data_IF_276666826294
#
_entry.id   IF_276666826294
#
_cell.length_a   1.000
_cell.length_b   1.000
_cell.length_c   1.000
_cell.angle_alpha   90.00
_cell.angle_beta   90.00
_cell.angle_gamma   90.00
#
_symmetry.space_group_name_H-M   'P 1'
#
loop_
_entity.id
_entity.type
_entity.pdbx_description
1 polymer ?
#
# COMPACT_ATOMS: atom_id res chain seq x y z
N UNK A 1 -46.52 -40.92 19.98
CA UNK A 1 -45.01 -40.43 20.37
C UNK A 1 -44.85 -38.82 20.27
N UNK A 2 -43.88 -38.23 21.22
CA UNK A 2 -44.54 -37.81 22.44
C UNK A 2 -43.97 -36.01 21.54
N UNK A 3 -44.26 -35.04 21.62
CA UNK A 3 -44.44 -33.62 21.47
C UNK A 3 -42.85 -33.16 22.31
N UNK A 4 -42.51 -33.91 23.25
CA UNK A 4 -41.02 -33.48 24.03
C UNK A 4 -39.76 -33.63 23.13
N UNK A 5 -40.16 -35.11 22.40
CA UNK A 5 -38.69 -35.42 21.65
C UNK A 5 -37.97 -34.24 19.83
N UNK A 6 -39.64 -33.35 19.59
CA UNK A 6 -39.30 -32.36 18.93
C UNK A 6 -38.96 -30.79 19.46
N UNK A 7 -39.03 -31.02 20.38
CA UNK A 7 -38.25 -29.41 20.94
C UNK A 7 -37.20 -29.68 21.58
N UNK A 8 -36.97 -31.11 22.17
CA UNK A 8 -35.10 -31.40 22.50
C UNK A 8 -34.18 -31.19 21.35
N UNK A 9 -34.70 -31.80 20.01
CA UNK A 9 -34.04 -31.45 18.73
C UNK A 9 -33.98 -30.53 17.93
N UNK A 10 -34.78 -29.49 18.48
CA UNK A 10 -34.79 -28.03 17.75
C UNK A 10 -34.23 -27.53 18.77
N UNK A 11 -33.38 -27.61 20.35
CA UNK A 11 -32.70 -26.80 20.83
C UNK A 11 -31.21 -27.21 20.93
N UNK A 12 -31.16 -28.84 20.67
CA UNK A 12 -29.93 -29.11 20.05
C UNK A 12 -29.43 -28.60 19.14
N UNK A 13 -30.20 -28.49 17.65
CA UNK A 13 -29.89 -28.04 16.61
C UNK A 13 -29.60 -26.53 16.67
N UNK A 14 -30.46 -25.62 17.48
CA UNK A 14 -29.78 -24.31 17.73
C UNK A 14 -28.92 -23.86 18.49
N UNK A 15 -28.11 -24.77 19.45
CA UNK A 15 -26.92 -25.08 20.36
C UNK A 15 -25.70 -25.41 19.48
N UNK A 16 -25.94 -26.27 18.05
CA UNK A 16 -24.95 -26.38 17.45
C UNK A 16 -24.50 -25.71 16.37
N UNK A 17 -25.14 -24.51 16.36
CA UNK A 17 -24.89 -23.50 15.31
C UNK A 17 -24.42 -22.34 16.12
N UNK A 18 -24.36 -22.08 17.41
CA UNK A 18 -23.68 -21.17 18.06
C UNK A 18 -22.52 -21.86 18.79
N UNK A 19 -22.01 -22.36 17.55
CA UNK A 19 -20.39 -22.70 17.78
C UNK A 19 -20.09 -21.02 17.38
N UNK A 20 -19.42 -20.27 18.68
CA UNK A 20 -18.45 -19.29 18.95
C UNK A 20 -17.76 -19.16 17.81
N UNK A 21 -18.01 -19.18 16.42
CA UNK A 21 -16.79 -18.49 15.51
C UNK A 21 -15.95 -17.44 16.70
N UNK A 22 -14.96 -17.64 16.47
CA UNK A 22 -14.16 -16.99 17.37
C UNK A 22 -13.44 -16.49 17.25
N UNK A 23 -14.24 -14.85 16.50
CA UNK A 23 -13.98 -13.89 15.66
C UNK A 23 -12.57 -13.49 15.89
N UNK A 24 -12.36 -14.34 14.64
CA UNK A 24 -10.77 -13.64 14.13
C UNK A 24 -10.33 -12.64 14.19
N UNK A 25 -9.86 -11.93 14.73
CA UNK A 25 -9.50 -10.56 15.33
C UNK A 25 -8.88 -9.98 13.82
N UNK A 26 -9.79 -9.37 13.23
CA UNK A 26 -9.34 -8.59 11.87
C UNK A 26 -8.04 -7.64 11.82
N UNK A 27 -6.95 -8.59 10.97
CA UNK A 27 -5.77 -7.84 10.53
C UNK A 27 -5.84 -6.95 9.60
N UNK A 28 -5.82 -5.31 9.74
CA UNK A 28 -5.26 -4.85 8.21
C UNK A 28 -3.66 -4.51 7.85
N UNK A 29 -3.53 -5.12 6.89
CA UNK A 29 -2.23 -4.88 6.41
C UNK A 29 -2.24 -3.37 5.63
N UNK A 30 -1.39 -2.19 5.01
CA UNK A 30 -1.27 -1.22 4.59
C UNK A 30 -0.07 -1.60 3.47
N UNK A 31 0.22 -1.73 2.33
CA UNK A 31 1.55 -1.43 2.12
C UNK A 31 1.61 -0.38 1.15
N UNK A 32 2.82 0.18 1.08
CA UNK A 32 3.44 0.76 0.15
C UNK A 32 3.56 -0.07 -1.10
N UNK A 33 3.97 1.24 -2.62
CA UNK A 33 4.17 -0.05 -3.64
C UNK A 33 5.29 0.09 -3.99
N UNK A 34 6.03 1.13 -4.17
CA UNK A 34 7.31 1.44 -5.10
C UNK A 34 8.38 0.71 -3.68
N UNK A 35 9.59 -0.01 -4.26
CA UNK A 35 10.24 -0.73 -3.30
C UNK A 35 9.90 -1.20 -1.99
N UNK A 36 8.63 -1.67 -2.41
CA UNK A 36 7.79 -2.34 -1.44
C UNK A 36 7.39 -3.52 -1.87
N UNK A 37 6.23 -3.81 -2.65
CA UNK A 37 5.53 -4.48 -3.43
C UNK A 37 6.20 -4.95 -4.34
N UNK A 38 6.78 -4.11 -4.91
CA UNK A 38 7.61 -4.08 -6.41
C UNK A 38 8.85 -3.65 -6.20
N UNK A 39 10.09 -4.39 -6.38
CA UNK A 39 11.61 -4.09 -6.43
C UNK A 39 12.06 -2.80 -7.00
N UNK A 40 11.39 -2.19 -6.93
CA UNK A 40 12.11 -1.00 -8.40
C UNK A 40 10.87 0.31 -8.35
N UNK A 41 11.56 1.51 -8.90
CA UNK A 41 10.42 2.88 -8.38
C UNK A 41 9.56 3.01 -9.82
N UNK A 42 8.25 2.65 -10.13
CA UNK A 42 7.92 2.67 -11.31
C UNK A 42 7.85 4.34 -12.04
N UNK A 43 7.43 5.00 -11.65
CA UNK A 43 8.29 6.62 -11.95
C UNK A 43 9.38 6.54 -12.50
N UNK A 44 10.05 6.13 -11.90
CA UNK A 44 12.17 5.64 -12.90
C UNK A 44 12.02 4.75 -13.50
N UNK A 45 11.26 3.55 -13.92
CA UNK A 45 11.24 3.09 -14.49
C UNK A 45 10.46 3.82 -15.89
N UNK A 46 9.76 4.27 -16.21
CA UNK A 46 9.02 5.35 -17.04
C UNK A 46 9.47 6.20 -17.55
N UNK A 47 10.26 7.24 -16.73
CA UNK A 47 11.66 8.06 -17.08
C UNK A 47 12.71 7.37 -17.75
N UNK A 48 13.27 6.22 -18.15
CA UNK A 48 14.41 5.56 -18.86
C UNK A 48 13.73 5.13 -19.95
N UNK A 49 12.40 4.91 -20.13
CA UNK A 49 11.68 5.21 -21.72
C UNK A 49 12.27 6.60 -22.45
N UNK A 50 12.41 7.38 -22.37
CA UNK A 50 13.03 8.99 -22.34
C UNK A 50 14.50 9.07 -22.60
N UNK A 51 15.17 9.66 -23.69
CA UNK A 51 16.31 9.80 -23.61
C UNK A 51 16.71 10.47 -23.20
N UNK A 52 18.31 10.51 -22.28
CA UNK A 52 18.45 11.15 -21.33
C UNK A 52 18.20 12.61 -21.75
N UNK A 53 18.54 13.22 -22.17
CA UNK A 53 18.94 14.91 -22.79
C UNK A 53 17.46 15.22 -22.80
N UNK A 54 16.41 14.85 -22.72
CA UNK A 54 14.88 15.40 -22.97
C UNK A 54 14.74 15.59 -21.00
N UNK A 55 15.08 15.27 -20.39
CA UNK A 55 15.14 15.26 -19.00
C UNK A 55 16.17 16.48 -18.40
N UNK A 56 16.00 17.38 -19.10
CA UNK A 56 16.63 18.94 -18.55
C UNK A 56 16.63 19.45 -17.16
N UNK A 57 17.34 20.15 -16.83
CA UNK A 57 17.79 20.72 -15.19
C UNK A 57 16.23 21.83 -15.08
N UNK A 58 15.68 22.28 -16.19
CA UNK A 58 14.78 22.92 -16.34
C UNK A 58 13.69 22.20 -16.27
N UNK A 59 12.87 20.92 -16.35
CA UNK A 59 12.34 19.79 -15.65
C UNK A 59 12.42 19.66 -14.23
N UNK A 60 13.52 19.23 -13.87
CA UNK A 60 14.04 19.22 -12.76
C UNK A 60 14.07 20.04 -11.30
N UNK A 61 13.80 21.71 -12.49
CA UNK A 61 13.14 22.92 -11.31
C UNK A 61 11.70 22.51 -11.09
N UNK A 62 10.94 21.80 -11.85
CA UNK A 62 9.80 21.76 -11.60
C UNK A 62 9.13 21.46 -10.54
N UNK A 63 9.71 19.72 -9.91
CA UNK A 63 9.95 19.25 -9.28
C UNK A 63 9.78 19.95 -7.75
N UNK A 64 10.49 21.16 -8.04
CA UNK A 64 10.80 21.94 -6.44
C UNK A 64 10.17 22.30 -6.27
N UNK A 65 9.55 23.24 -7.43
CA UNK A 65 8.37 24.74 -7.35
C UNK A 65 6.88 23.90 -7.34
N UNK A 66 6.48 22.75 -8.28
CA UNK A 66 5.21 22.03 -8.37
C UNK A 66 5.22 21.13 -7.77
N UNK A 67 6.18 20.21 -7.34
CA UNK A 67 6.40 19.04 -6.83
C UNK A 67 6.55 17.74 -7.67
N UNK A 68 6.40 16.49 -7.23
CA UNK A 68 6.33 15.07 -7.85
C UNK A 68 5.37 14.88 -8.70
N UNK A 69 4.36 15.14 -8.74
CA UNK A 69 2.68 14.82 -9.66
C UNK A 69 3.30 15.71 -10.50
N UNK A 70 3.42 17.21 -10.65
CA UNK A 70 3.68 17.85 -11.73
C UNK A 70 4.68 17.78 -12.53
N UNK A 71 5.95 17.38 -11.93
CA UNK A 71 7.40 16.68 -12.49
C UNK A 71 6.74 15.98 -13.63
N UNK A 72 6.38 14.50 -12.77
CA UNK A 72 5.44 13.35 -13.59
C UNK A 72 4.63 13.41 -14.82
N UNK A 73 3.53 14.68 -14.36
CA UNK A 73 2.74 15.13 -15.57
C UNK A 73 3.34 15.76 -16.74
N UNK A 74 4.92 15.91 -16.88
CA UNK A 74 5.36 16.91 -17.64
C UNK A 74 6.11 15.63 -18.67
N UNK A 75 6.79 14.57 -17.39
CA UNK A 75 7.33 13.10 -18.04
C UNK A 75 6.26 12.62 -19.32
N UNK A 76 4.81 12.37 -18.70
CA UNK A 76 4.10 11.35 -19.45
C UNK A 76 3.74 12.65 -20.97
N UNK A 77 3.70 13.63 -21.01
CA UNK A 77 3.72 14.57 -22.04
C UNK A 77 5.00 14.15 -23.17
N UNK A 78 6.22 14.38 -22.64
CA UNK A 78 7.37 14.24 -23.34
C UNK A 78 7.23 12.69 -23.68
N UNK A 79 7.11 11.81 -22.82
CA UNK A 79 6.68 10.26 -23.60
C UNK A 79 6.15 10.08 -24.92
N UNK A 80 4.90 10.73 -24.30
CA UNK A 80 3.69 10.95 -25.62
C UNK A 80 4.39 11.62 -27.16
N UNK A 81 5.07 12.61 -26.96
CA UNK A 81 5.74 13.47 -27.74
C UNK A 81 6.59 12.76 -28.20
N UNK A 82 7.44 11.92 -27.54
CA UNK A 82 8.41 10.91 -28.16
C UNK A 82 7.93 9.57 -28.99
N UNK A 83 6.52 9.73 -29.16
CA UNK A 83 5.84 8.60 -30.23
C UNK A 83 6.01 7.26 -28.98
N UNK A 84 6.41 7.11 -27.68
CA UNK A 84 6.14 5.75 -26.73
C UNK A 84 4.75 5.72 -26.82
N UNK A 85 4.27 4.87 -26.76
CA UNK A 85 2.81 4.14 -26.59
C UNK A 85 2.71 3.74 -25.34
N UNK A 86 1.20 3.73 -25.12
CA UNK A 86 0.65 3.13 -23.30
C UNK A 86 0.92 1.94 -23.13
N UNK A 87 1.39 0.97 -24.91
CA UNK A 87 1.44 -0.40 -24.36
C UNK A 87 3.16 -0.56 -23.77
N UNK A 88 3.64 0.71 -24.57
CA UNK A 88 4.97 0.38 -23.66
C UNK A 88 5.19 0.92 -22.13
N UNK A 89 4.48 1.73 -22.37
CA UNK A 89 4.55 2.17 -20.58
C UNK A 89 4.13 1.07 -19.97
N UNK A 90 2.97 0.31 -20.13
CA UNK A 90 2.69 -0.59 -19.66
C UNK A 90 3.28 -1.97 -19.54
N UNK A 91 4.25 -2.25 -20.62
CA UNK A 91 5.38 -3.22 -20.80
C UNK A 91 6.55 -2.56 -19.79
N UNK A 92 7.15 -1.96 -19.46
CA UNK A 92 7.70 -1.52 -18.39
C UNK A 92 7.35 -1.62 -17.37
N UNK A 93 6.19 -1.41 -17.24
CA UNK A 93 5.41 -1.39 -15.84
C UNK A 93 5.68 -2.82 -15.47
N UNK A 94 5.11 -3.56 -16.01
CA UNK A 94 4.83 -5.09 -15.69
C UNK A 94 5.77 -5.78 -15.16
N UNK A 95 7.19 -5.59 -16.25
CA UNK A 95 8.33 -5.99 -16.38
C UNK A 95 9.17 -5.74 -14.48
N UNK A 96 8.60 -5.01 -13.97
CA UNK A 96 9.15 -4.28 -12.59
C UNK A 96 8.92 -5.59 -11.74
N UNK A 97 10.02 -6.78 -11.36
CA UNK A 97 10.02 -8.10 -10.55
C UNK A 97 9.29 -7.37 -9.16
N UNK A 98 8.58 -8.41 -8.45
CA UNK A 98 7.95 -8.46 -7.26
C UNK A 98 9.06 -8.37 -6.16
N UNK A 99 8.75 -7.84 -5.01
CA UNK A 99 9.90 -7.81 -4.26
C UNK A 99 9.75 -9.67 -3.78
N UNK A 100 11.34 -10.03 -3.38
CA UNK A 100 11.67 -10.96 -3.06
C UNK A 100 10.27 -11.53 -2.28
N UNK A 101 9.59 -13.01 -1.86
CA UNK A 101 9.08 -13.33 -1.37
C UNK A 101 7.45 -12.81 -1.37
N UNK A 102 7.05 -11.24 -1.86
CA UNK A 102 6.37 -10.51 -1.65
C UNK A 102 4.51 -11.33 -2.22
N UNK A 103 4.94 -11.92 -3.57
CA UNK A 103 4.15 -12.45 -3.87
C UNK A 103 3.32 -14.03 -3.38
N UNK A 104 3.97 -14.40 -2.65
CA UNK A 104 3.89 -15.27 -1.44
C UNK A 104 2.99 -15.13 -0.26
N UNK A 105 3.76 -13.93 0.48
CA UNK A 105 3.39 -13.21 1.30
C UNK A 105 1.93 -12.31 1.02
N UNK A 106 1.58 -12.21 -0.16
CA UNK A 106 0.34 -11.29 -0.28
C UNK A 106 -0.79 -12.25 -0.76
N UNK A 107 0.17 -13.75 -1.26
CA UNK A 107 -1.67 -14.46 -1.72
C UNK A 107 -1.48 -15.40 0.09
N UNK A 108 -1.08 -15.62 0.84
CA UNK A 108 -1.25 -16.18 2.35
C UNK A 108 -1.94 -15.12 2.89
N UNK A 109 -1.70 -13.65 3.07
CA UNK A 109 -2.66 -12.79 3.79
C UNK A 109 -4.24 -12.95 2.75
N UNK A 110 -4.54 -13.24 1.59
CA UNK A 110 -5.67 -13.88 0.97
C UNK A 110 -6.26 -14.98 1.63
N UNK A 111 -5.37 -15.83 1.63
CA UNK A 111 -5.88 -17.35 2.01
C UNK A 111 -6.50 -17.12 3.46
N UNK A 112 -5.87 -16.35 4.28
CA UNK A 112 -6.05 -16.34 6.06
C UNK A 112 -7.45 -15.04 6.26
N UNK A 113 -7.66 -14.59 4.79
CA UNK A 113 -8.66 -13.11 5.03
C UNK A 113 -8.55 -12.21 5.32
N UNK A 114 -7.00 -12.16 5.68
CA UNK A 114 -6.54 -10.36 6.26
C UNK A 114 -6.96 -9.87 5.31
N UNK A 115 -7.57 -8.30 5.77
CA UNK A 115 -7.59 -7.16 4.55
C UNK A 115 -6.17 -6.35 4.32
N UNK A 116 -5.96 -6.17 2.75
CA UNK A 116 -5.03 -5.99 2.30
C UNK A 116 -5.31 -4.87 1.47
N UNK A 117 -4.28 -3.76 2.22
CA UNK A 117 -4.70 -2.57 1.15
C UNK A 117 -3.19 -1.72 0.67
N UNK A 118 -3.18 -0.75 -0.45
CA UNK A 118 -2.30 -0.38 -0.89
C UNK A 118 -2.56 1.41 -1.12
N UNK A 119 -1.24 2.03 -0.10
CA UNK A 119 -1.30 3.71 -0.05
C UNK A 119 0.27 3.92 -0.85
N UNK A 120 0.02 4.26 -2.28
CA UNK A 120 1.20 4.79 -2.54
C UNK A 120 1.17 6.08 -3.48
N UNK A 121 2.11 6.68 -3.44
CA UNK A 121 2.54 7.76 -4.35
C UNK A 121 2.87 7.73 -6.42
N UNK A 122 2.38 6.51 -6.47
CA UNK A 122 2.66 6.07 -7.67
C UNK A 122 1.59 6.46 -8.57
N UNK A 123 0.62 5.84 -9.17
CA UNK A 123 -0.26 6.32 -10.16
C UNK A 123 -1.28 5.02 -10.14
N UNK A 124 -2.17 5.34 -10.22
CA UNK A 124 -3.77 4.48 -10.76
C UNK A 124 -3.77 3.54 -11.84
N UNK A 125 -2.82 3.75 -12.69
CA UNK A 125 -2.67 3.06 -14.11
C UNK A 125 -1.38 1.84 -13.77
N UNK A 126 -0.72 2.55 -13.52
CA UNK A 126 0.86 1.44 -13.02
C UNK A 126 0.44 -0.03 -12.01
N UNK A 127 -0.05 1.24 -10.74
CA UNK A 127 -0.47 0.00 -9.86
C UNK A 127 -1.86 -1.22 -10.46
N UNK A 128 -2.72 -0.91 -11.21
CA UNK A 128 -3.66 -1.54 -11.92
C UNK A 128 -3.02 -2.80 -12.78
N UNK A 129 -2.13 -1.91 -13.87
CA UNK A 129 -1.31 -2.84 -14.78
C UNK A 129 -0.70 -3.98 -13.98
N UNK A 130 0.09 -3.46 -13.23
CA UNK A 130 1.27 -4.80 -12.90
C UNK A 130 0.28 -5.56 -11.62
N UNK A 131 -0.78 -5.11 -10.65
CA UNK A 131 -1.44 -6.10 -9.86
C UNK A 131 -2.27 -7.33 -10.84
N UNK A 132 -2.80 -6.86 -12.16
CA UNK A 132 -3.42 -7.34 -12.96
C UNK A 132 -2.71 -8.41 -13.79
N UNK A 133 -1.22 -8.25 -14.12
CA UNK A 133 -0.31 -9.08 -14.74
C UNK A 133 -0.06 -9.81 -13.90
N UNK A 134 0.19 -9.50 -12.36
CA UNK A 134 0.29 -10.45 -11.28
C UNK A 134 -0.02 -11.69 -11.08
N UNK A 135 -1.95 -10.96 -10.90
CA UNK A 135 -2.82 -11.90 -10.65
C UNK A 135 -2.72 -11.87 -9.64
N UNK A 136 -2.54 -10.58 -8.82
CA UNK A 136 -2.77 -10.03 -7.54
C UNK A 136 -3.47 -9.17 -7.08
N UNK A 137 -4.86 -8.84 -8.20
CA UNK A 137 -5.62 -7.67 -8.07
C UNK A 137 -6.90 -7.65 -7.21
N UNK A 138 -7.00 -9.34 -6.80
CA UNK A 138 -8.24 -10.02 -5.66
C UNK A 138 -7.99 -10.03 -4.79
N UNK A 139 -6.49 -9.38 -4.23
CA UNK A 139 -5.69 -9.48 -2.86
C UNK A 139 -6.46 -8.44 -2.17
N UNK A 140 -5.83 -7.15 -2.92
CA UNK A 140 -5.73 -5.99 -2.53
C UNK A 140 -7.57 -5.81 -2.20
N UNK A 141 -8.28 -4.76 -1.32
CA UNK A 141 -9.70 -4.43 -0.95
C UNK A 141 -9.50 -3.19 -1.35
N UNK A 142 -8.58 -2.26 -1.59
CA UNK A 142 -8.56 -1.05 -2.01
C UNK A 142 -7.08 -0.55 -2.30
N UNK A 143 -6.88 0.65 -3.72
CA UNK A 143 -5.83 0.95 -3.73
C UNK A 143 -6.30 2.71 -3.70
N UNK A 144 -4.97 3.48 -2.78
CA UNK A 144 -5.70 4.43 -2.41
C UNK A 144 -3.97 5.29 -3.12
N UNK A 145 -4.58 5.85 -4.18
CA UNK A 145 -3.03 6.80 -5.31
C UNK A 145 -3.26 7.94 -5.76
N UNK A 146 -2.14 8.35 -6.64
CA UNK A 146 -2.67 9.20 -7.48
C UNK A 146 -3.76 8.73 -8.63
N UNK A 147 -4.65 9.43 -8.83
CA UNK A 147 -5.91 9.26 -9.84
C UNK A 147 -5.05 9.36 -11.44
N UNK A 148 -4.55 8.51 -12.25
CA UNK A 148 -4.39 8.48 -13.52
C UNK A 148 -5.18 7.94 -14.61
N UNK A 149 -4.95 8.09 -16.42
CA UNK A 149 -5.76 7.70 -17.19
C UNK A 149 -4.88 8.33 -18.48
N UNK A 150 -5.31 7.29 -19.31
CA UNK A 150 -5.24 7.91 -20.84
C UNK A 150 -6.00 8.50 -21.41
N UNK A 151 -5.64 9.91 -22.24
CA UNK A 151 -6.81 10.95 -22.94
C UNK A 151 -6.79 10.05 -23.94
N UNK A 152 -7.74 11.02 -24.62
CA UNK A 152 -8.21 10.51 -26.42
C UNK A 152 -6.96 10.13 -27.40
N UNK A 153 -5.54 10.93 -26.85
CA UNK A 153 -4.81 11.20 -28.06
C UNK A 153 -3.74 9.76 -27.74
N UNK A 154 -3.88 9.10 -26.42
CA UNK A 154 -3.03 8.31 -25.60
C UNK A 154 -1.92 8.53 -24.70
N UNK A 155 -1.93 9.78 -24.50
CA UNK A 155 -1.25 10.31 -23.31
C UNK A 155 -1.78 10.45 -22.16
N UNK A 156 -0.45 10.06 -21.18
CA UNK A 156 -0.72 9.69 -19.97
C UNK A 156 -1.48 10.71 -18.92
N UNK A 157 -2.04 11.11 -18.25
CA UNK A 157 -2.85 12.28 -17.60
C UNK A 157 -2.95 11.59 -15.84
N UNK A 158 -2.10 12.22 -14.77
CA UNK A 158 -2.03 12.07 -13.53
C UNK A 158 -2.18 13.48 -12.96
N UNK A 159 -3.28 13.06 -11.57
CA UNK A 159 -3.71 13.72 -10.99
C UNK A 159 -3.85 13.70 -9.21
N UNK A 160 -3.38 14.68 -8.51
CA UNK A 160 -2.92 14.73 -7.33
C UNK A 160 -4.16 13.62 -6.30
N UNK A 161 -3.92 12.52 -5.46
CA UNK A 161 -5.26 12.69 -5.02
C UNK A 161 -5.43 13.08 -3.61
N UNK A 162 -5.40 13.83 -3.03
CA UNK A 162 -5.75 15.08 -2.49
C UNK A 162 -4.35 16.17 -2.47
N UNK A 163 -5.01 17.52 -1.98
CA UNK A 163 -3.85 18.39 -1.43
C UNK A 163 -4.36 18.42 0.02
N UNK A 164 -2.76 18.46 0.71
CA UNK A 164 -2.90 18.66 2.17
C UNK A 164 -1.89 20.06 2.56
N UNK A 165 -1.88 20.60 3.97
CA UNK A 165 -1.00 21.37 4.44
C UNK A 165 -1.03 21.08 6.18
N UNK A 166 -1.32 19.99 6.40
CA UNK A 166 -1.78 19.56 7.74
C UNK A 166 -0.93 18.67 8.93
N UNK A 167 0.00 18.22 7.62
CA UNK A 167 1.22 17.22 8.32
C UNK A 167 2.67 17.59 7.96
N UNK A 168 2.70 17.76 8.27
CA UNK A 168 4.54 18.07 8.03
C UNK A 168 5.73 16.95 7.66
N UNK A 169 4.92 15.73 7.79
CA UNK A 169 5.53 14.53 7.44
C UNK A 169 5.08 14.15 6.42
N UNK A 170 3.93 14.20 5.21
CA UNK A 170 4.08 14.14 4.14
C UNK A 170 3.91 14.97 2.81
N UNK A 171 4.33 14.67 1.77
CA UNK A 171 4.23 15.75 0.54
C UNK A 171 2.79 16.89 0.68
N UNK A 172 2.56 17.80 -0.20
CA UNK A 172 1.26 18.33 -0.28
C UNK A 172 0.18 17.40 -0.94
N UNK A 173 0.87 16.44 -1.68
CA UNK A 173 0.26 15.07 -1.74
C UNK A 173 0.31 14.39 -0.92
N UNK A 174 -1.25 13.53 -0.99
CA UNK A 174 -1.57 11.94 -0.25
C UNK A 174 -0.72 12.04 0.64
N UNK A 175 -1.33 11.84 1.72
CA UNK A 175 -1.15 12.23 3.49
C UNK A 175 -1.30 10.41 4.01
N UNK A 176 -0.38 9.60 3.58
CA UNK A 176 -0.26 8.34 4.22
C UNK A 176 -0.99 7.55 5.22
N UNK A 177 -0.52 8.64 6.26
CA UNK A 177 -1.55 8.54 7.97
C UNK A 177 -2.81 8.58 7.54
N UNK A 178 -3.66 9.99 7.03
CA UNK A 178 -4.62 10.49 6.99
C UNK A 178 -5.39 9.36 6.14
N UNK A 179 -4.60 8.72 5.56
CA UNK A 179 -5.38 7.57 3.82
C UNK A 179 -5.97 6.89 5.61
N UNK A 180 -5.03 6.35 5.98
CA UNK A 180 -5.23 4.81 6.63
C UNK A 180 -6.13 5.32 8.00
N UNK A 181 -5.94 6.25 8.72
CA UNK A 181 -7.33 6.76 9.78
C UNK A 181 -8.31 6.74 9.25
N UNK A 182 -8.44 7.30 7.94
CA UNK A 182 -10.04 7.14 7.10
C UNK A 182 -10.47 6.16 6.98
N UNK A 183 -9.62 5.07 6.13
CA UNK A 183 -9.89 4.02 5.73
C UNK A 183 -10.25 2.89 7.40
N UNK A 184 -9.45 2.92 8.34
CA UNK A 184 -9.95 2.01 9.47
C UNK A 184 -11.16 2.81 10.00
N UNK A 185 -11.32 3.70 10.21
CA UNK A 185 -12.86 4.78 10.52
C UNK A 185 -13.86 4.28 9.86
N UNK A 186 -13.83 4.50 8.25
CA UNK A 186 -14.76 3.68 7.27
C UNK A 186 -14.77 1.95 8.03
N UNK A 187 -13.87 1.38 7.89
CA UNK A 187 -14.26 -0.01 8.25
C UNK A 187 -14.67 -0.36 9.62
N UNK A 188 -15.07 0.67 10.30
CA UNK A 188 -15.30 0.60 12.08
C UNK A 188 -16.99 1.05 11.63
N UNK A 189 -17.06 1.71 11.16
CA UNK A 189 -18.65 2.57 10.88
C UNK A 189 -19.31 1.38 9.92
N UNK A 190 -18.45 0.44 9.15
CA UNK A 190 -19.31 -0.46 8.36
C UNK A 190 -19.30 -2.03 9.36
N UNK A 191 -18.75 -1.73 10.61
CA UNK A 191 -18.94 -2.71 12.03
C UNK A 191 -17.87 -3.78 11.35
N UNK A 192 -16.76 -3.25 11.05
CA UNK A 192 -15.37 -4.28 10.93
C UNK A 192 -14.17 -3.49 12.00
N UNK A 193 -14.14 -3.30 13.04
CA UNK A 193 -13.11 -3.24 14.17
C UNK A 193 -12.19 -4.20 14.10
N UNK A 194 -10.77 -3.35 13.23
CA UNK A 194 -9.75 -4.28 13.15
C UNK A 194 -9.07 -4.45 14.69
N UNK A 195 -8.01 -5.29 14.78
CA UNK A 195 -7.64 -5.63 16.51
C UNK A 195 -6.07 -5.32 16.52
N UNK A 196 -5.44 -5.26 14.95
CA UNK A 196 -4.47 -4.63 14.65
C UNK A 196 -3.94 -3.90 13.04
N UNK A 197 -3.03 -3.20 13.26
CA UNK A 197 -3.02 -3.03 11.84
C UNK A 197 -1.21 -3.34 11.79
N UNK A 198 -0.92 -3.18 10.56
CA UNK A 198 0.35 -3.30 10.31
C UNK A 198 0.29 -1.94 9.17
N UNK A 199 1.55 -1.38 8.94
CA UNK A 199 2.41 -0.68 7.85
C UNK A 199 3.26 -1.19 7.24
N UNK A 200 3.95 -1.14 5.91
CA UNK A 200 4.71 -1.94 5.44
C UNK A 200 5.54 -1.19 4.32
N UNK A 201 6.32 -0.59 4.36
CA UNK A 201 7.34 0.36 3.20
C UNK A 201 8.60 0.39 3.34
N UNK A 202 9.17 1.39 2.58
CA UNK A 202 10.30 1.65 2.79
C UNK A 202 11.36 3.07 2.93
N UNK A 203 10.18 4.07 2.38
CA UNK A 203 10.67 5.42 2.11
C UNK A 203 10.23 6.51 3.31
N UNK A 204 10.29 7.64 3.02
CA UNK A 204 10.68 8.79 3.78
C UNK A 204 9.00 9.34 4.65
N UNK A 205 8.57 9.27 3.43
CA UNK A 205 6.91 9.00 3.72
C UNK A 205 5.36 8.41 3.86
N UNK A 206 6.92 6.98 4.57
CA UNK A 206 5.89 5.70 5.23
C UNK A 206 6.23 5.90 6.69
N UNK A 207 6.90 7.02 7.03
CA UNK A 207 6.95 7.22 8.73
C UNK A 207 5.31 8.35 9.42
N UNK A 208 4.83 8.82 7.79
CA UNK A 208 3.88 9.29 8.79
C UNK A 208 2.66 8.36 8.84
N UNK A 209 2.30 7.67 8.25
CA UNK A 209 1.49 6.42 8.72
C UNK A 209 2.08 5.21 9.82
N UNK A 210 3.72 5.47 9.85
CA UNK A 210 4.20 4.39 10.82
C UNK A 210 4.23 5.53 12.22
N UNK A 211 3.98 6.64 12.21
CA UNK A 211 3.89 6.78 13.88
C UNK A 211 2.32 7.52 14.40
N UNK A 212 1.52 6.46 13.51
CA UNK A 212 -0.14 6.79 13.93
C UNK A 212 -0.04 5.63 14.64
N UNK A 213 0.18 4.43 14.07
CA UNK A 213 -0.17 3.19 14.62
C UNK A 213 0.13 2.91 16.09
N UNK A 214 -0.88 2.59 17.22
CA UNK A 214 -0.26 2.19 18.47
C UNK A 214 0.12 1.05 18.91
N UNK A 215 0.36 1.18 20.27
CA UNK A 215 1.64 -0.24 20.51
C UNK A 215 0.91 -1.47 20.05
N UNK A 216 -0.15 -1.73 19.99
CA UNK A 216 -0.62 -3.29 19.47
C UNK A 216 -0.41 -3.64 17.73
N UNK A 217 0.10 -1.95 17.24
CA UNK A 217 0.34 -2.38 15.92
C UNK A 217 1.70 -2.70 15.48
N UNK A 218 1.97 -3.27 14.30
CA UNK A 218 3.24 -3.42 13.35
C UNK A 218 3.75 -2.51 12.38
N UNK A 219 5.00 -2.19 12.26
CA UNK A 219 5.60 -1.61 11.33
C UNK A 219 6.67 -2.36 10.87
N UNK A 220 6.54 -2.36 9.61
CA UNK A 220 7.60 -3.32 8.66
C UNK A 220 8.34 -2.04 8.06
N UNK A 221 9.18 -2.20 8.23
CA UNK A 221 10.40 -1.00 7.92
C UNK A 221 11.02 -2.09 6.40
N UNK A 222 11.62 -1.47 5.65
CA UNK A 222 12.74 -2.14 4.71
C UNK A 222 14.19 -1.61 4.88
N UNK A 223 14.89 -2.90 5.15
CA UNK A 223 15.97 -2.46 6.08
C UNK A 223 17.34 -1.70 4.92
N UNK A 224 18.16 -1.01 5.14
CA UNK A 224 18.60 0.12 4.71
C UNK A 224 18.16 0.94 3.59
N UNK A 225 17.02 0.96 3.72
CA UNK A 225 15.95 2.26 2.98
C UNK A 225 15.68 3.02 4.21
N UNK A 226 14.96 4.69 3.58
CA UNK A 226 14.97 5.61 4.28
C UNK A 226 13.61 5.05 5.71
N UNK A 227 12.49 4.65 5.15
CA UNK A 227 12.18 4.27 6.70
C UNK A 227 13.18 3.75 8.34
N UNK A 228 13.84 2.74 7.41
CA UNK A 228 14.34 2.05 8.55
C UNK A 228 15.35 2.88 9.42
N UNK A 229 16.24 3.69 8.45
CA UNK A 229 17.13 4.78 9.13
C UNK A 229 16.65 5.86 9.59
N UNK A 230 15.81 6.52 9.24
CA UNK A 230 14.72 7.31 9.80
C UNK A 230 14.20 6.83 11.31
N UNK A 231 13.61 6.01 11.91
CA UNK A 231 13.43 5.32 12.51
C UNK A 231 14.30 4.86 13.74
N UNK A 232 15.68 4.32 12.75
CA UNK A 232 16.64 4.23 13.90
C UNK A 232 17.22 5.80 14.27
N UNK A 233 17.57 6.86 13.97
CA UNK A 233 17.90 7.84 14.02
C UNK A 233 16.66 8.51 15.34
N UNK A 234 15.43 8.72 14.98
CA UNK A 234 14.34 8.78 16.15
C UNK A 234 15.08 8.24 17.16
N UNK A 235 15.05 6.57 17.36
CA UNK A 235 15.26 6.16 18.60
C UNK A 235 16.47 6.54 19.49
N UNK A 236 17.46 6.61 18.52
CA UNK A 236 18.79 6.93 19.15
C UNK A 236 18.92 8.56 19.79
N UNK A 237 18.20 9.89 19.20
CA UNK A 237 17.77 10.64 19.73
C UNK A 237 16.56 11.07 20.47
N UNK A 238 16.04 9.92 21.33
CA UNK A 238 14.38 10.06 21.87
C UNK A 238 13.85 10.83 21.15
N UNK A 239 13.38 11.09 20.34
CA UNK A 239 12.52 12.08 19.85
C UNK A 239 10.88 11.50 19.89
N UNK A 240 9.93 11.64 19.36
CA UNK A 240 8.89 11.11 19.07
C UNK A 240 8.35 9.95 18.59
N UNK A 241 9.03 8.65 19.11
CA UNK A 241 9.06 7.46 18.49
C UNK A 241 7.74 6.71 18.03
N UNK A 242 8.23 5.85 16.84
CA UNK A 242 6.78 5.08 16.59
C UNK A 242 6.89 4.03 17.46
N UNK A 243 5.44 3.93 18.43
CA UNK A 243 4.42 3.45 19.34
C UNK A 243 4.94 1.88 18.99
N UNK A 244 4.26 1.51 18.05
CA UNK A 244 3.78 0.06 16.92
C UNK A 244 5.39 -0.40 16.98
N UNK A 245 5.41 -1.93 17.39
CA UNK A 245 6.75 -2.43 17.22
C UNK A 245 6.78 -2.54 15.64
N UNK A 246 8.60 -2.15 15.68
CA UNK A 246 9.25 -2.26 14.38
C UNK A 246 10.03 -3.21 13.97
N UNK A 247 9.21 -4.19 12.73
CA UNK A 247 10.68 -4.70 12.22
C UNK A 247 11.07 -4.42 10.92
N UNK A 248 12.36 -4.84 10.98
CA UNK A 248 13.40 -4.31 9.72
C UNK A 248 12.97 -5.92 9.06
N UNK A 249 12.86 -5.75 7.50
CA UNK A 249 12.90 -6.58 6.79
C UNK A 249 13.32 -6.62 5.34
N UNK A 250 13.29 -7.87 4.78
CA UNK A 250 14.22 -7.64 3.18
C UNK A 250 13.54 -8.12 2.21
N UNK A 251 12.60 -9.28 2.39
CA UNK A 251 11.47 -10.25 1.80
C UNK A 251 10.46 -10.30 2.18
N UNK A 252 9.13 -10.59 1.48
CA UNK A 252 8.04 -10.68 2.06
C UNK A 252 7.79 -12.29 2.80
N UNK A 253 8.77 -13.28 2.88
CA UNK A 253 9.05 -13.49 4.24
C UNK A 253 9.22 -13.10 5.04
N UNK A 254 9.54 -12.66 5.46
CA UNK A 254 10.39 -11.76 6.93
C UNK A 254 9.25 -11.20 7.73
N UNK A 255 8.16 -10.29 6.59
CA UNK A 255 7.01 -9.83 7.18
C UNK A 255 6.30 -11.17 7.55
N UNK A 256 6.00 -12.36 6.30
CA UNK A 256 4.88 -13.28 6.60
C UNK A 256 5.10 -14.19 8.27
N UNK A 257 6.67 -14.41 8.62
CA UNK A 257 6.81 -14.65 9.77
C UNK A 257 6.32 -13.99 10.82
N UNK A 258 6.42 -12.86 10.56
CA UNK A 258 6.02 -12.46 11.94
C UNK A 258 4.38 -12.26 11.93
N UNK A 259 3.64 -11.58 10.99
CA UNK A 259 2.18 -11.34 10.48
C UNK A 259 1.36 -12.91 10.53
N UNK A 260 2.16 -14.27 10.01
CA UNK A 260 1.33 -15.40 10.94
C UNK A 260 0.79 -15.50 12.38
N UNK A 261 1.92 -15.11 13.44
CA UNK A 261 1.33 -15.02 14.55
C UNK A 261 -0.09 -14.04 15.00
N UNK A 262 -0.69 -13.71 14.01
CA UNK A 262 -1.94 -12.83 14.15
C UNK A 262 -2.86 -13.27 12.96
N UNK A 263 -2.57 -14.39 12.88
CA UNK A 263 -3.88 -15.47 11.97
C UNK A 263 -4.94 -16.13 12.71
N UNK A 264 -4.31 -16.16 14.21
CA UNK A 264 -5.15 -16.73 15.07
C UNK A 264 -6.12 -16.08 16.11
#
# INVERSE_FOLDING_TARGET
MSFHYKKLLRSVCLSMFTNKREMMKPLLVAFDFDHTIINDNTDLIVQKLLPADKITDDLKKLYKEDGWTAFMQKIFILLHESGITPTQIRDAIVRIPATPGMNNLLRTLEQFQVEVIIISDSNSVFIKDWLTESSLKNVVAQVFTNPAHYDEDGCLKIEMYHLQNWCQFSTRNLCKGHILESYVEKRRNEGIDFSHLAFVGDGKYDLCPSLRLSENDLVFAREDFHLDKLIKEMQNQKDESVKATVHSWKSGDDILKVVSDYFN
#
